data_IF_704751022125
#
_entry.id   IF_704751022125
#
_cell.length_a   1.000
_cell.length_b   1.000
_cell.length_c   1.000
_cell.angle_alpha   90.00
_cell.angle_beta   90.00
_cell.angle_gamma   90.00
#
_symmetry.space_group_name_H-M   'P 1'
#
loop_
_entity.id
_entity.type
_entity.pdbx_description
1 polymer ?
#
# COMPACT_ATOMS: atom_id res chain seq x y z
N UNK A 1 71.04 -24.65 23.18
CA UNK A 1 69.98 -24.24 23.94
C UNK A 1 69.83 -23.25 24.39
N UNK A 2 69.02 -22.00 24.24
CA UNK A 2 69.09 -20.73 24.89
C UNK A 2 67.58 -20.88 25.31
N UNK A 3 67.62 -20.44 27.00
CA UNK A 3 66.61 -20.97 27.93
C UNK A 3 65.30 -20.51 27.73
N UNK A 4 64.27 -21.26 27.49
CA UNK A 4 62.86 -20.70 26.85
C UNK A 4 62.47 -19.59 27.76
N UNK A 5 63.08 -19.13 28.92
CA UNK A 5 62.36 -17.40 29.43
C UNK A 5 62.22 -16.10 28.57
N UNK A 6 63.30 -16.50 27.21
CA UNK A 6 63.58 -15.36 26.70
C UNK A 6 62.29 -15.51 25.56
N UNK A 7 61.91 -16.09 25.27
CA UNK A 7 59.91 -16.16 24.39
C UNK A 7 59.19 -15.04 25.51
N UNK A 8 59.05 -13.65 24.90
CA UNK A 8 57.83 -12.75 24.99
C UNK A 8 57.11 -13.19 24.55
N UNK A 9 56.08 -14.06 25.02
CA UNK A 9 54.55 -14.25 24.79
C UNK A 9 54.11 -12.83 23.66
N UNK A 10 53.88 -13.36 22.67
CA UNK A 10 53.00 -12.18 21.82
C UNK A 10 51.65 -11.90 22.35
N UNK A 11 51.70 -10.27 22.74
CA UNK A 11 50.64 -9.74 23.88
C UNK A 11 49.51 -10.41 23.45
N UNK A 12 48.86 -10.81 23.96
CA UNK A 12 47.31 -11.57 23.63
C UNK A 12 46.72 -10.49 24.30
N UNK A 13 46.79 -8.99 24.04
CA UNK A 13 45.70 -8.08 23.90
C UNK A 13 45.13 -8.16 23.01
N UNK A 14 43.94 -8.61 22.88
CA UNK A 14 42.46 -8.66 21.89
C UNK A 14 42.24 -7.54 22.06
N UNK A 15 42.61 -6.09 20.93
CA UNK A 15 42.34 -5.07 21.11
C UNK A 15 40.65 -5.05 21.48
N UNK A 16 39.96 -4.64 22.24
CA UNK A 16 38.61 -5.08 22.79
C UNK A 16 37.80 -4.00 21.43
N UNK A 17 37.20 -4.76 20.61
CA UNK A 17 36.29 -4.40 20.37
C UNK A 17 35.26 -3.23 20.84
N UNK A 18 35.72 -1.95 21.32
CA UNK A 18 35.25 -0.82 21.92
C UNK A 18 34.51 -0.46 21.01
N UNK A 19 32.93 -1.12 21.14
CA UNK A 19 31.76 -0.03 20.77
C UNK A 19 31.63 1.15 21.66
N UNK A 20 31.66 2.19 21.15
CA UNK A 20 32.13 3.56 21.46
C UNK A 20 30.72 3.71 21.67
N UNK A 21 29.89 4.14 22.82
CA UNK A 21 28.70 4.74 22.44
C UNK A 21 27.92 5.39 21.27
N UNK A 22 29.47 6.14 21.17
CA UNK A 22 29.10 6.53 19.15
C UNK A 22 28.96 5.97 18.32
N UNK A 23 29.37 4.76 18.54
CA UNK A 23 29.47 4.19 17.43
C UNK A 23 27.67 3.50 17.15
N UNK A 24 27.33 2.87 18.46
CA UNK A 24 25.72 2.32 18.80
C UNK A 24 24.88 3.31 18.22
N UNK A 25 24.95 4.54 18.52
CA UNK A 25 24.01 5.81 18.44
C UNK A 25 24.08 5.83 16.93
N UNK A 26 25.40 5.99 16.20
CA UNK A 26 25.35 6.09 14.77
C UNK A 26 24.42 4.97 13.96
N UNK A 27 24.45 3.92 14.48
CA UNK A 27 24.11 3.14 14.02
C UNK A 27 22.23 2.52 14.46
N UNK A 28 21.84 2.99 15.26
CA UNK A 28 20.88 3.37 15.57
C UNK A 28 19.98 4.25 14.95
N UNK A 29 20.79 5.50 14.90
CA UNK A 29 20.47 6.41 14.11
C UNK A 29 20.06 6.25 12.23
N UNK A 30 21.04 5.68 12.08
CA UNK A 30 20.96 5.39 10.15
C UNK A 30 19.48 4.30 10.51
N UNK A 31 19.56 3.17 11.16
CA UNK A 31 18.28 2.68 11.11
C UNK A 31 16.97 3.47 11.12
N UNK A 32 16.65 4.16 12.58
CA UNK A 32 15.98 5.49 12.00
C UNK A 32 15.58 5.96 11.37
N UNK A 33 16.55 6.71 10.15
CA UNK A 33 16.63 7.33 8.89
C UNK A 33 15.52 6.31 8.09
N UNK A 34 16.39 4.67 7.60
CA UNK A 34 16.07 3.73 6.95
C UNK A 34 14.65 3.82 6.91
N UNK A 35 13.93 3.42 8.29
CA UNK A 35 12.15 2.86 8.21
C UNK A 35 11.70 4.34 8.61
N UNK A 36 12.10 5.43 8.95
CA UNK A 36 11.35 6.78 8.52
C UNK A 36 11.13 6.66 6.62
N UNK A 37 12.24 6.24 6.01
CA UNK A 37 12.48 6.01 4.31
C UNK A 37 10.88 5.20 3.77
N UNK A 38 11.45 3.88 4.45
CA UNK A 38 10.48 2.72 4.04
C UNK A 38 9.08 3.07 4.71
N UNK A 39 8.88 3.50 5.29
CA UNK A 39 7.57 4.28 5.82
C UNK A 39 7.02 5.14 4.80
N UNK A 40 7.89 6.07 4.57
CA UNK A 40 7.22 7.29 3.73
C UNK A 40 6.68 6.68 2.27
N UNK A 41 7.32 6.14 1.71
CA UNK A 41 7.79 5.05 0.50
C UNK A 41 5.97 4.08 0.68
N UNK A 42 5.93 3.36 1.21
CA UNK A 42 4.87 2.73 1.28
C UNK A 42 3.93 3.29 1.63
N UNK A 43 4.09 4.60 2.30
CA UNK A 43 2.70 5.61 2.30
C UNK A 43 1.98 5.88 0.90
N UNK A 44 3.10 6.53 0.31
CA UNK A 44 2.57 6.66 -0.72
C UNK A 44 2.32 6.13 -2.12
N UNK A 45 3.06 5.15 -2.01
CA UNK A 45 2.70 3.70 -2.56
C UNK A 45 1.20 3.61 -2.69
N UNK A 46 0.74 3.13 -1.17
CA UNK A 46 -0.48 2.51 -0.61
C UNK A 46 -1.78 3.90 -1.59
N UNK A 47 -1.16 5.26 -1.63
CA UNK A 47 -2.35 6.53 -1.72
C UNK A 47 -2.53 6.05 -3.27
N UNK A 48 -1.40 5.75 -4.54
CA UNK A 48 -1.27 5.18 -5.79
C UNK A 48 -1.77 3.87 -6.04
N UNK A 49 -1.61 3.52 -5.37
CA UNK A 49 -2.11 2.25 -5.97
C UNK A 49 -3.66 1.95 -5.59
N UNK A 50 -4.19 2.72 -4.19
CA UNK A 50 -5.78 2.42 -4.40
C UNK A 50 -6.37 3.70 -4.89
N UNK A 51 -6.03 4.47 -5.48
CA UNK A 51 -5.95 5.56 -6.75
C UNK A 51 -6.26 4.73 -8.11
N UNK A 52 -5.31 4.24 -8.37
CA UNK A 52 -5.39 3.27 -9.13
C UNK A 52 -6.69 1.95 -9.42
N UNK A 53 -6.66 1.71 -8.52
CA UNK A 53 -7.83 0.54 -8.03
C UNK A 53 -9.13 0.82 -8.37
N UNK A 54 -9.39 2.25 -7.71
CA UNK A 54 -10.34 3.09 -7.57
C UNK A 54 -11.02 3.33 -9.49
N UNK A 55 -9.97 4.07 -10.18
CA UNK A 55 -10.24 3.66 -11.60
C UNK A 55 -10.63 2.59 -12.15
N UNK A 56 -9.52 1.49 -11.93
CA UNK A 56 -10.16 0.41 -12.67
C UNK A 56 -11.89 -0.48 -12.10
N UNK A 57 -11.96 -0.24 -11.33
CA UNK A 57 -13.49 -0.29 -10.41
C UNK A 57 -14.16 0.42 -10.98
N UNK A 58 -14.23 1.77 -11.76
CA UNK A 58 -14.93 2.67 -12.04
C UNK A 58 -15.37 2.30 -13.78
N UNK A 59 -14.01 1.82 -14.40
CA UNK A 59 -13.87 0.99 -15.63
C UNK A 59 -15.03 -0.12 -16.08
N UNK A 60 -14.47 -0.98 -14.87
CA UNK A 60 -15.46 -2.28 -14.33
C UNK A 60 -16.98 -1.95 -14.37
N UNK A 61 -16.78 -0.99 -13.43
CA UNK A 61 -18.68 -0.53 -12.71
C UNK A 61 -19.03 0.04 -14.25
N UNK A 62 -18.49 0.84 -14.91
CA UNK A 62 -19.30 1.33 -16.33
C UNK A 62 -19.74 -0.12 -17.05
N UNK A 63 -18.38 -0.91 -17.47
CA UNK A 63 -18.47 -2.12 -18.74
C UNK A 63 -19.53 -2.77 -18.07
N UNK A 64 -19.69 -3.34 -16.48
CA UNK A 64 -20.62 -3.52 -16.47
C UNK A 64 -22.31 -3.16 -16.62
N UNK A 65 -22.27 -2.05 -16.41
CA UNK A 65 -23.35 -0.87 -16.21
C UNK A 65 -23.73 -1.12 -17.78
N UNK A 66 -22.95 -1.39 -18.66
CA UNK A 66 -23.35 -1.26 -20.30
C UNK A 66 -23.90 -2.28 -20.60
N UNK A 67 -23.61 -3.14 -20.18
CA UNK A 67 -23.81 -4.88 -20.18
C UNK A 67 -25.28 -4.63 -19.78
N UNK A 68 -25.72 -4.59 -18.51
CA UNK A 68 -26.82 -4.47 -17.98
C UNK A 68 -28.17 -3.77 -18.90
N UNK A 69 -27.43 -2.71 -19.35
CA UNK A 69 -28.44 -2.05 -20.27
C UNK A 69 -28.59 -2.32 -21.31
N UNK A 70 -27.85 -2.81 -22.07
CA UNK A 70 -27.60 -3.80 -23.56
C UNK A 70 -28.75 -5.52 -23.05
N UNK A 71 -28.82 -5.45 -22.07
CA UNK A 71 -29.34 -6.72 -21.90
C UNK A 71 -31.02 -6.56 -21.93
N UNK A 72 -31.08 -5.14 -21.43
CA UNK A 72 -32.40 -4.63 -21.07
C UNK A 72 -33.11 -4.62 -19.65
N UNK A 73 -32.44 -5.08 -18.99
CA UNK A 73 -32.48 -5.23 -17.24
C UNK A 73 -31.29 -4.60 -16.34
N UNK A 74 -31.49 -3.36 -16.66
CA UNK A 74 -30.34 -2.59 -16.46
C UNK A 74 -30.18 -2.56 -14.29
N UNK A 75 -29.28 -2.43 -13.82
CA UNK A 75 -28.81 -2.06 -12.31
C UNK A 75 -28.33 -2.13 -12.29
N UNK A 76 -27.83 -1.21 -11.04
CA UNK A 76 -26.25 -0.35 -10.66
C UNK A 76 -25.02 -2.00 -10.39
N UNK A 77 -24.45 -1.70 -10.77
CA UNK A 77 -23.64 -3.16 -10.66
C UNK A 77 -22.63 -3.10 -9.14
N UNK A 78 -23.41 -4.25 -8.34
CA UNK A 78 -22.52 -4.47 -7.20
C UNK A 78 -21.09 -4.75 -7.17
N UNK A 79 -20.58 -4.99 -5.98
CA UNK A 79 -19.26 -5.69 -5.74
C UNK A 79 -19.02 -6.90 -6.25
N UNK A 80 -20.10 -7.82 -6.12
CA UNK A 80 -19.64 -9.12 -6.49
C UNK A 80 -20.03 -9.54 -8.19
N UNK A 81 -20.48 -8.21 -9.09
CA UNK A 81 -20.62 -8.29 -10.40
C UNK A 81 -19.23 -7.74 -11.05
N UNK A 82 -18.54 -6.93 -10.18
CA UNK A 82 -16.96 -6.65 -10.78
C UNK A 82 -16.25 -7.44 -9.94
N UNK A 83 -16.13 -8.52 -9.47
CA UNK A 83 -14.87 -8.73 -9.47
C UNK A 83 -14.44 -9.93 -10.41
N UNK A 84 -15.23 -10.74 -11.25
CA UNK A 84 -14.73 -11.10 -12.20
C UNK A 84 -13.81 -10.37 -13.44
N UNK A 85 -14.41 -8.88 -13.17
CA UNK A 85 -13.61 -7.76 -14.34
C UNK A 85 -12.28 -7.02 -13.36
N UNK A 86 -11.80 -6.95 -11.82
CA UNK A 86 -11.36 -6.44 -11.52
C UNK A 86 -10.27 -7.57 -11.13
N UNK A 87 -10.93 -8.76 -10.83
CA UNK A 87 -9.87 -9.79 -9.89
C UNK A 87 -9.80 -9.78 -8.48
N UNK A 88 -9.97 -10.75 -7.78
CA UNK A 88 -10.09 -11.15 -6.22
C UNK A 88 -9.45 -10.31 -5.77
N UNK A 89 -8.06 -9.84 -6.19
CA UNK A 89 -7.44 -9.20 -5.30
C UNK A 89 -7.32 -8.05 -5.09
N UNK A 90 -7.95 -7.00 -5.93
CA UNK A 90 -8.60 -5.45 -5.69
C UNK A 90 -9.72 -5.45 -4.82
N UNK A 91 -11.06 -6.68 -4.72
CA UNK A 91 -12.06 -6.55 -3.99
C UNK A 91 -11.58 -7.37 -2.46
N UNK A 92 -9.90 -8.14 -2.52
CA UNK A 92 -10.39 -8.91 -1.11
C UNK A 92 -9.96 -7.51 -0.14
N UNK A 93 -10.23 -7.57 0.94
CA UNK A 93 -10.49 -6.68 2.24
C UNK A 93 -10.41 -5.12 2.10
N UNK A 94 -11.22 -5.14 0.28
CA UNK A 94 -11.92 -3.67 -0.05
C UNK A 94 -13.37 -3.72 0.19
N UNK A 95 -14.23 -2.79 0.30
CA UNK A 95 -15.48 -2.44 -0.04
C UNK A 95 -15.83 -1.18 -1.38
N UNK A 96 -16.51 -1.60 -1.97
CA UNK A 96 -16.38 -0.92 -3.03
C UNK A 96 -18.55 -0.42 -3.10
N UNK A 97 -18.18 0.78 -3.46
CA UNK A 97 -19.90 1.06 -3.65
C UNK A 97 -19.59 1.99 -4.99
N UNK A 98 -20.75 1.52 -5.78
CA UNK A 98 -20.79 2.20 -7.17
C UNK A 98 -22.25 2.99 -7.06
N UNK A 99 -22.31 4.32 -7.35
CA UNK A 99 -22.87 4.97 -7.72
C UNK A 99 -23.55 5.60 -8.90
N UNK A 100 -24.91 5.39 -9.09
CA UNK A 100 -25.44 6.09 -10.40
C UNK A 100 -26.91 6.25 -9.62
N UNK A 101 -26.91 7.90 -9.87
CA UNK A 101 -27.87 8.20 -9.20
C UNK A 101 -28.99 8.64 -10.40
N UNK A 102 -28.89 8.55 -11.68
CA UNK A 102 -29.99 8.86 -12.89
C UNK A 102 -29.95 7.24 -13.13
N UNK A 103 -29.28 6.02 -12.98
CA UNK A 103 -29.75 4.97 -13.83
C UNK A 103 -29.82 4.86 -14.58
N UNK A 104 -28.89 5.33 -15.74
CA UNK A 104 -28.61 5.32 -17.35
C UNK A 104 -27.56 4.68 -17.46
N UNK A 105 -26.92 4.40 -16.64
CA UNK A 105 -25.84 3.25 -16.76
C UNK A 105 -24.80 4.25 -17.24
N UNK A 106 -24.83 5.54 -16.64
CA UNK A 106 -23.54 6.70 -16.65
C UNK A 106 -23.15 6.50 -14.75
N UNK A 107 -22.18 5.65 -14.76
CA UNK A 107 -21.69 6.36 -12.97
C UNK A 107 -20.97 7.33 -12.95
N UNK A 108 -21.86 7.84 -11.90
CA UNK A 108 -21.44 9.10 -11.20
C UNK A 108 -20.06 9.10 -10.84
N UNK A 109 -19.89 8.39 -9.64
CA UNK A 109 -18.67 8.37 -8.52
C UNK A 109 -18.91 6.37 -8.07
N UNK A 110 -17.86 6.38 -8.10
CA UNK A 110 -17.38 4.93 -7.03
C UNK A 110 -16.67 5.53 -5.80
N UNK A 111 -17.11 4.94 -4.52
CA UNK A 111 -16.28 4.61 -3.34
C UNK A 111 -15.71 3.45 -2.77
N UNK A 112 -14.63 3.48 -3.21
CA UNK A 112 -13.10 2.10 -3.08
C UNK A 112 -12.98 2.54 -1.66
N UNK A 113 -13.18 1.63 -0.45
CA UNK A 113 -12.52 1.70 0.91
C UNK A 113 -12.11 0.31 1.01
N UNK A 114 -10.75 0.79 1.37
CA UNK A 114 -9.22 -0.42 1.86
C UNK A 114 -8.21 0.19 2.72
N UNK A 115 -8.16 -0.40 4.14
CA UNK A 115 -7.22 0.00 4.85
C UNK A 115 -7.16 1.10 6.05
N UNK A 116 -8.78 1.41 5.92
CA UNK A 116 -9.05 2.39 6.69
C UNK A 116 -9.16 3.84 5.64
N UNK A 117 -8.74 3.46 4.66
CA UNK A 117 -9.04 4.51 3.27
C UNK A 117 -9.88 4.84 2.71
N UNK A 118 -10.93 5.78 2.07
CA UNK A 118 -11.80 5.78 1.38
C UNK A 118 -11.68 6.83 0.63
N UNK A 119 -11.57 6.10 -1.07
CA UNK A 119 -10.97 6.69 -2.62
C UNK A 119 -12.13 6.94 -2.60
N UNK A 120 -13.04 8.20 -3.15
CA UNK A 120 -13.70 8.40 -4.04
C UNK A 120 -13.13 9.08 -5.26
N UNK A 121 -13.80 8.21 -6.19
CA UNK A 121 -13.45 8.39 -7.92
C UNK A 121 -14.51 8.86 -8.82
N UNK A 122 -14.62 10.04 -9.55
CA UNK A 122 -15.32 10.52 -10.56
C UNK A 122 -14.50 10.76 -11.93
N UNK A 123 -15.20 10.67 -12.99
CA UNK A 123 -14.54 10.89 -14.28
C UNK A 123 -13.72 12.96 -13.48
N UNK A 124 -12.80 12.93 -13.76
CA UNK A 124 -12.00 14.19 -13.57
C UNK A 124 -11.95 14.68 -12.58
N UNK A 125 -12.32 13.97 -11.09
CA UNK A 125 -11.70 14.33 -9.50
C UNK A 125 -11.83 12.72 -8.94
N UNK A 126 -10.42 12.93 -8.21
CA UNK A 126 -10.16 11.72 -6.99
C UNK A 126 -10.20 11.98 -5.99
N UNK A 127 -10.34 12.07 -4.68
CA UNK A 127 -10.41 12.95 -3.62
C UNK A 127 -10.33 11.65 -2.40
N UNK A 128 -9.46 11.57 -2.14
CA UNK A 128 -8.94 10.15 -0.89
C UNK A 128 -9.12 10.75 0.51
N UNK A 129 -10.32 9.93 1.36
CA UNK A 129 -10.24 10.64 2.94
C UNK A 129 -9.49 9.21 3.50
N UNK A 130 -9.02 9.65 4.72
CA UNK A 130 -8.79 8.79 5.69
C UNK A 130 -10.04 8.71 6.60
N UNK A 131 -10.63 7.10 6.63
CA UNK A 131 -11.63 6.80 7.39
C UNK A 131 -11.07 7.09 9.03
N UNK A 132 -11.97 7.67 9.92
CA UNK A 132 -11.54 8.12 10.88
C UNK A 132 -12.19 6.66 12.08
N UNK A 133 -11.81 5.67 11.90
CA UNK A 133 -12.74 4.70 13.11
C UNK A 133 -12.49 4.85 14.44
#
# INVERSE_FOLDING_TARGET
MRPIKDYEFASADPEPIGFSRGFVLTVVLILLVVMLIIAGLVTIFRQTTNAANAKLVYLAARARAIEFQAGGHYRVPVQADLIDLIGAEISQEAKIQVVDENRDATIDYIIYSRNGWATRYSPGETSAVKLNE
#
